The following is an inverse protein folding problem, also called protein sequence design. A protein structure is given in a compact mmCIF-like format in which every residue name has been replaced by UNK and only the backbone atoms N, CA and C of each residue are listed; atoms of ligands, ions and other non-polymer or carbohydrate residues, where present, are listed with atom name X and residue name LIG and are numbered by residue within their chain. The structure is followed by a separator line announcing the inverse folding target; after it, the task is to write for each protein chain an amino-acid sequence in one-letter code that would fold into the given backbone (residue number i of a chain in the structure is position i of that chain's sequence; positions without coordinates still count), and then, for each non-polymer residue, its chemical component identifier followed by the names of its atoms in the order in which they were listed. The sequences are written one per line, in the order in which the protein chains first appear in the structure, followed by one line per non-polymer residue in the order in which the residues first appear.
data_IF_620943043542
#
_entry.id   IF_620943043542
#
_cell.length_a   1.000
_cell.length_b   1.000
_cell.length_c   1.000
_cell.angle_alpha   90.00
_cell.angle_beta   90.00
_cell.angle_gamma   90.00
#
_symmetry.space_group_name_H-M   'P 1'
#
loop_
_entity.id
_entity.type
_entity.pdbx_description
1 polymer ?
#
# COMPACT_ATOMS: atom_id res chain seq x y z
N UNK A 1 1.53 -3.46 -15.48
CA UNK A 1 0.76 -3.76 -15.14
C UNK A 1 -0.51 -2.62 -13.98
N UNK A 2 -1.51 -2.11 -14.05
CA UNK A 2 -2.01 -1.27 -12.75
C UNK A 2 -2.87 -2.38 -12.09
N UNK A 3 -2.55 -2.34 -10.28
CA UNK A 3 -3.39 -3.14 -9.59
C UNK A 3 -3.56 -2.00 -8.51
N UNK A 4 -4.45 -3.01 -7.55
CA UNK A 4 -4.69 -1.98 -6.18
C UNK A 4 -4.53 -2.92 -5.19
N UNK A 5 -3.90 -2.35 -4.45
CA UNK A 5 -3.56 -2.98 -2.90
C UNK A 5 -4.68 -1.96 -1.69
N UNK A 6 -5.28 -3.35 -0.63
CA UNK A 6 -5.95 -2.27 0.22
C UNK A 6 -5.28 -2.82 1.64
N UNK A 7 -4.86 -1.78 2.28
CA UNK A 7 -3.95 -2.08 4.04
C UNK A 7 -5.23 -1.56 4.79
N UNK A 8 -4.82 -2.38 5.64
CA UNK A 8 -6.18 -1.81 7.21
C UNK A 8 -4.42 -1.38 8.40
N UNK A 9 -4.74 0.02 8.47
CA UNK A 9 -3.42 0.82 8.96
C UNK A 9 -3.82 1.18 10.35
N UNK A 10 -3.41 0.63 11.37
CA UNK A 10 -3.42 1.57 12.93
C UNK A 10 -2.99 3.39 12.22
N UNK A 11 -4.36 3.66 12.89
CA UNK A 11 -4.03 5.49 12.45
C UNK A 11 -2.69 5.89 13.09
N UNK A 12 -2.17 5.51 14.40
CA UNK A 12 -1.49 5.78 15.37
C UNK A 12 0.36 5.70 14.11
N UNK A 13 0.07 4.79 13.49
CA UNK A 13 1.36 4.34 12.57
C UNK A 13 1.64 5.46 11.36
N UNK A 14 -0.04 5.62 10.71
CA UNK A 14 0.00 6.90 9.98
C UNK A 14 0.32 8.36 10.19
N UNK A 15 0.13 8.88 11.55
CA UNK A 15 0.54 10.09 11.97
C UNK A 15 2.16 10.30 12.58
N UNK A 16 2.55 9.24 12.70
CA UNK A 16 4.53 8.57 13.11
C UNK A 16 4.77 8.59 11.50
N UNK A 17 4.60 8.24 10.72
CA UNK A 17 5.32 7.93 9.59
C UNK A 17 5.16 8.57 8.46
N UNK A 18 3.62 9.18 8.51
CA UNK A 18 3.19 9.21 7.59
C UNK A 18 2.43 8.19 6.24
N UNK A 19 1.27 8.17 5.33
CA UNK A 19 0.88 7.06 4.50
C UNK A 19 2.10 6.38 3.33
N UNK A 20 2.85 7.38 2.88
CA UNK A 20 3.56 7.41 2.04
C UNK A 20 5.04 6.26 2.05
N UNK A 21 4.98 6.77 3.63
CA UNK A 21 6.43 5.95 4.22
C UNK A 21 5.74 4.75 4.28
N UNK A 22 4.85 4.42 5.10
CA UNK A 22 3.96 3.08 5.65
C UNK A 22 3.86 2.37 4.54
N UNK A 23 3.10 3.00 3.34
CA UNK A 23 3.44 2.30 2.09
C UNK A 23 4.89 1.69 1.22
N UNK A 24 6.02 2.38 1.31
CA UNK A 24 6.91 2.15 1.26
C UNK A 24 8.01 0.83 1.43
N UNK A 25 7.45 1.18 3.08
CA UNK A 25 7.70 0.16 4.38
C UNK A 25 7.28 -1.08 4.32
N UNK A 26 6.04 -1.34 3.66
CA UNK A 26 4.84 -2.52 3.41
C UNK A 26 5.73 -2.91 2.11
N UNK A 27 5.70 -2.04 1.24
CA UNK A 27 6.23 -2.36 0.01
C UNK A 27 7.96 -3.20 -0.16
N UNK A 28 8.35 -2.80 0.79
CA UNK A 28 9.86 -3.28 0.91
C UNK A 28 9.96 -4.99 1.20
N UNK A 29 8.97 -4.46 2.33
CA UNK A 29 8.56 -5.90 3.42
C UNK A 29 7.72 -7.28 2.46
N UNK A 30 7.31 -6.91 1.56
CA UNK A 30 6.56 -7.76 0.93
C UNK A 30 7.02 -8.25 -0.42
N UNK A 31 8.43 -7.81 -0.64
CA UNK A 31 9.33 -8.59 -1.72
C UNK A 31 8.61 -7.65 -3.72
N UNK A 32 7.66 -6.90 -3.10
CA UNK A 32 6.91 -6.51 -4.30
C UNK A 32 7.20 -5.99 -5.37
N UNK A 33 7.18 -6.65 -6.76
CA UNK A 33 7.97 -6.04 -7.79
C UNK A 33 7.99 -4.67 -7.82
N UNK A 34 9.06 -3.59 -8.06
CA UNK A 34 9.41 -2.54 -7.66
C UNK A 34 8.48 -1.67 -8.23
N UNK A 35 7.73 -1.34 -7.74
CA UNK A 35 5.87 -0.56 -8.14
C UNK A 35 6.44 0.69 -8.25
N UNK A 36 5.70 1.71 -9.21
CA UNK A 36 5.25 2.99 -8.34
C UNK A 36 4.23 3.28 -7.82
N UNK A 37 4.06 4.19 -6.89
CA UNK A 37 2.63 4.62 -6.45
C UNK A 37 2.41 5.57 -6.96
N UNK A 38 1.06 5.12 -7.82
CA UNK A 38 0.56 6.15 -8.63
C UNK A 38 -0.30 7.34 -8.04
N UNK A 39 -1.15 6.70 -6.96
CA UNK A 39 -1.90 7.34 -6.33
C UNK A 39 -2.22 6.42 -4.97
N UNK A 40 -2.86 7.07 -3.84
CA UNK A 40 -3.63 6.22 -2.67
C UNK A 40 -4.83 7.49 -2.02
N UNK A 41 -5.36 6.53 -1.87
CA UNK A 41 -6.90 7.20 -0.93
C UNK A 41 -6.76 6.27 0.13
N UNK A 42 -7.41 7.33 1.09
CA UNK A 42 -7.90 6.70 2.67
C UNK A 42 -9.55 6.11 2.68
N UNK A 43 -9.68 5.53 2.92
CA UNK A 43 -11.10 4.96 3.12
C UNK A 43 -11.37 4.58 3.95
N UNK A 44 -12.65 4.89 4.95
CA UNK A 44 -13.36 4.60 5.82
C UNK A 44 -13.43 3.23 6.29
N UNK A 45 -12.90 3.01 7.62
CA UNK A 45 -12.95 2.02 8.36
C UNK A 45 -13.78 1.61 9.48
N UNK A 46 -14.32 0.40 9.92
CA UNK A 46 -15.08 0.00 10.66
C UNK A 46 -14.85 -0.28 12.40
N UNK A 47 -13.11 0.02 12.38
CA UNK A 47 -12.65 0.31 13.79
C UNK A 47 -12.39 1.62 13.59
N UNK A 48 -12.55 2.24 14.87
CA UNK A 48 -12.73 3.58 15.16
C UNK A 48 -10.77 3.86 15.34
N UNK A 49 -9.69 2.97 15.14
CA UNK A 49 -8.55 2.61 15.34
C UNK A 49 -7.83 2.47 14.40
N UNK A 50 -8.62 1.90 13.60
CA UNK A 50 -8.16 1.66 11.90
C UNK A 50 -8.50 2.71 10.66
N UNK A 51 -7.37 2.71 9.86
CA UNK A 51 -7.65 3.51 8.49
C UNK A 51 -6.96 2.53 6.85
N UNK A 52 -8.74 2.37 6.46
CA UNK A 52 -8.10 1.52 5.24
C UNK A 52 -7.64 2.49 4.38
N UNK A 53 -6.66 1.99 3.82
CA UNK A 53 -5.65 2.60 2.53
C UNK A 53 -5.69 2.07 1.50
N UNK A 54 -6.18 2.50 0.61
CA UNK A 54 -6.27 2.07 -1.42
C UNK A 54 -4.95 2.55 -1.40
N UNK A 55 -4.08 1.67 -2.07
CA UNK A 55 -2.86 2.14 -2.98
C UNK A 55 -2.91 1.55 -4.65
N UNK A 56 -2.65 2.40 -5.39
CA UNK A 56 -2.83 2.17 -6.49
C UNK A 56 -0.96 1.88 -7.35
N UNK A 57 -0.97 1.10 -7.93
CA UNK A 57 0.07 0.73 -7.93
C UNK A 57 0.69 0.51 -9.63
N UNK A 58 1.51 1.14 -10.44
CA UNK A 58 2.10 0.62 -11.94
C UNK A 58 3.28 -0.45 -11.59
N UNK A 59 2.86 -1.70 -11.59
CA UNK A 59 4.32 -2.34 -11.86
C UNK A 59 5.07 -2.28 -13.38
N UNK A 60 6.40 -1.93 -13.32
CA UNK A 60 7.70 -1.63 -14.35
C UNK A 60 7.64 -3.14 -14.59
N UNK A 61 7.50 -3.99 -14.15
CA UNK A 61 7.55 -5.53 -15.19
C UNK A 61 6.55 -6.47 -15.44
N UNK A 62 6.45 -7.52 -15.71
CA UNK A 62 6.16 -8.42 -16.12
C UNK A 62 5.85 -9.35 -14.61
N UNK A 63 4.46 -9.78 -13.58
CA UNK A 63 4.90 -10.85 -13.37
C UNK A 63 5.19 -11.92 -13.22
N UNK A 64 6.72 -12.19 -12.70
CA UNK A 64 6.89 -13.64 -12.87
C UNK A 64 6.17 -14.49 -12.17
N UNK A 65 5.01 -15.32 -13.42
CA UNK A 65 4.76 -16.23 -12.63
C UNK A 65 5.58 -17.15 -12.18
N UNK A 66 5.73 -17.92 -10.43
CA UNK A 66 6.21 -18.84 -10.26
C UNK A 66 5.61 -19.87 -10.62
N UNK A 67 6.59 -20.51 -11.75
CA UNK A 67 6.49 -22.41 -12.21
C UNK A 67 6.59 -23.09 -10.96
#
# INVERSE_FOLDING_TARGET
MKFFNYFDVPEKELETEGVLNYLKSVFKELEAPEGRILAWYKLDHEDKGMSRICAVYETKDKIRSAR
#
